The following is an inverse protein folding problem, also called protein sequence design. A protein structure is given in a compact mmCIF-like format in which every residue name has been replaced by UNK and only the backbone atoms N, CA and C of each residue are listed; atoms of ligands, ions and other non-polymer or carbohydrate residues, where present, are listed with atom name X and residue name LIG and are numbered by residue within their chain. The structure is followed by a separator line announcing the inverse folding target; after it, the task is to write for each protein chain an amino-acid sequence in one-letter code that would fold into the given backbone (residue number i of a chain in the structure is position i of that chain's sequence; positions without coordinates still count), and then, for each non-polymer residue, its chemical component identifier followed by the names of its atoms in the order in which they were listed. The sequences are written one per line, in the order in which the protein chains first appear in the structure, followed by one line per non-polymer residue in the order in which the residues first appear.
data_IF_448822665539
#
_entry.id   IF_448822665539
#
_cell.length_a   1.000
_cell.length_b   1.000
_cell.length_c   1.000
_cell.angle_alpha   90.00
_cell.angle_beta   90.00
_cell.angle_gamma   90.00
#
_symmetry.space_group_name_H-M   'P 1'
#
loop_
_entity.id
_entity.type
_entity.pdbx_description
1 polymer ?
#
# COMPACT_ATOMS: atom_id res chain seq x y z
N UNK A 1 16.74 5.36 9.12
CA UNK A 1 17.31 4.47 7.95
C UNK A 1 16.93 4.99 7.27
N UNK A 2 17.48 4.57 5.89
CA UNK A 2 17.34 5.31 4.47
C UNK A 2 16.56 4.67 3.78
N UNK A 3 15.34 4.62 3.51
CA UNK A 3 14.52 4.00 2.70
C UNK A 3 15.13 3.82 1.26
N UNK A 4 15.87 4.28 1.04
CA UNK A 4 16.24 4.99 -0.63
C UNK A 4 16.95 3.82 -0.95
N UNK A 5 17.43 2.54 -1.06
CA UNK A 5 17.39 1.39 -1.76
C UNK A 5 16.95 0.78 -2.03
N UNK A 6 15.34 0.89 -1.43
CA UNK A 6 14.04 -0.39 -1.87
C UNK A 6 13.55 0.66 -3.09
N UNK A 7 13.60 2.35 -2.80
CA UNK A 7 12.68 2.87 -4.02
C UNK A 7 13.86 2.98 -4.66
N UNK A 8 15.06 2.76 -5.03
CA UNK A 8 15.74 3.13 -6.15
C UNK A 8 15.45 1.60 -6.93
N UNK A 9 15.25 0.44 -6.32
CA UNK A 9 15.18 -1.02 -6.41
C UNK A 9 13.92 -0.89 -7.54
N UNK A 10 12.50 -0.45 -6.66
CA UNK A 10 11.62 -0.77 -7.49
C UNK A 10 10.91 0.56 -8.26
N UNK A 11 12.12 1.41 -8.24
CA UNK A 11 11.68 1.93 -9.63
C UNK A 11 13.51 1.25 -10.75
N UNK A 12 13.80 1.07 -10.48
CA UNK A 12 14.64 0.19 -12.00
C UNK A 12 14.12 -1.00 -12.26
N UNK A 13 13.59 -2.23 -11.63
CA UNK A 13 12.58 -3.11 -11.46
C UNK A 13 11.09 -2.88 -12.40
N UNK A 14 10.56 -1.18 -12.07
CA UNK A 14 9.22 -0.73 -12.80
C UNK A 14 10.22 -0.21 -14.32
N UNK A 15 11.46 0.21 -14.34
CA UNK A 15 11.68 0.58 -15.55
C UNK A 15 12.10 -0.56 -16.70
N UNK A 16 12.01 -1.30 -16.33
CA UNK A 16 12.50 -2.72 -16.65
C UNK A 16 11.49 -3.75 -17.07
N UNK A 17 11.37 -3.61 -18.46
CA UNK A 17 9.97 -4.81 -18.84
C UNK A 17 10.50 -6.44 -18.96
N UNK A 18 11.93 -6.88 -18.88
CA UNK A 18 12.40 -8.04 -18.64
C UNK A 18 11.71 -8.19 -17.01
N UNK A 19 12.24 -7.48 -16.27
CA UNK A 19 11.88 -7.39 -14.90
C UNK A 19 10.62 -7.51 -14.32
N UNK A 20 9.76 -6.64 -15.22
CA UNK A 20 7.99 -6.66 -14.90
C UNK A 20 7.50 -8.38 -14.86
N UNK A 21 8.56 -9.46 -15.78
CA UNK A 21 7.61 -10.40 -16.07
C UNK A 21 7.85 -11.36 -15.24
N UNK A 22 9.02 -11.54 -14.56
CA UNK A 22 9.45 -12.42 -13.70
C UNK A 22 9.29 -12.68 -12.17
N UNK A 23 8.87 -10.82 -11.85
CA UNK A 23 8.77 -10.98 -10.53
C UNK A 23 7.94 -11.25 -9.58
N UNK A 24 6.59 -11.37 -10.53
CA UNK A 24 5.08 -12.01 -10.40
C UNK A 24 5.15 -13.54 -9.89
N UNK A 25 6.15 -14.37 -10.70
CA UNK A 25 6.26 -15.37 -10.12
C UNK A 25 7.84 -15.88 -9.86
N UNK A 26 8.38 -14.83 -9.38
CA UNK A 26 10.09 -15.02 -8.15
C UNK A 26 9.30 -16.10 -6.95
N UNK A 27 9.95 -16.82 -6.88
CA UNK A 27 10.11 -17.17 -5.15
C UNK A 27 10.98 -16.12 -4.69
N UNK A 28 10.78 -16.32 -3.29
CA UNK A 28 11.09 -16.20 -2.20
C UNK A 28 12.26 -16.17 -1.75
N UNK A 29 13.16 -16.86 -2.24
CA UNK A 29 14.60 -17.10 -2.34
C UNK A 29 15.14 -16.73 -3.67
N UNK A 30 14.48 -16.30 -4.72
CA UNK A 30 14.88 -15.61 -6.08
C UNK A 30 14.92 -14.04 -5.69
N UNK A 31 13.74 -13.49 -4.82
CA UNK A 31 13.99 -11.85 -4.60
C UNK A 31 14.94 -11.93 -3.59
N UNK A 32 15.11 -12.33 -2.56
CA UNK A 32 16.08 -12.29 -1.62
C UNK A 32 17.73 -12.22 -2.63
N UNK A 33 17.53 -12.84 -3.64
CA UNK A 33 18.63 -13.20 -4.42
C UNK A 33 19.04 -11.69 -5.03
N UNK A 34 18.23 -11.05 -5.57
CA UNK A 34 18.20 -9.73 -6.05
C UNK A 34 18.38 -8.69 -5.30
N UNK A 35 18.07 -8.90 -3.93
CA UNK A 35 17.86 -7.78 -2.87
C UNK A 35 19.29 -7.67 -1.87
N UNK A 36 20.36 -8.33 -2.81
CA UNK A 36 21.08 -8.54 -1.95
C UNK A 36 22.52 -7.09 -1.04
N UNK A 37 21.97 -6.47 -1.44
CA UNK A 37 22.54 -4.91 -1.09
C UNK A 37 21.42 -4.36 -0.24
N UNK A 38 19.93 -4.61 -0.17
CA UNK A 38 19.13 -4.36 1.31
C UNK A 38 19.57 -4.62 2.26
N UNK A 39 18.65 -4.13 3.26
CA UNK A 39 19.10 -4.85 4.98
C UNK A 39 18.46 -6.09 5.14
N UNK A 40 18.42 -6.92 5.60
CA UNK A 40 17.50 -8.26 6.09
C UNK A 40 16.39 -7.68 6.11
N UNK A 41 16.12 -6.95 7.09
CA UNK A 41 14.89 -6.32 7.57
C UNK A 41 14.00 -5.82 6.01
N UNK A 42 14.46 -4.57 5.30
CA UNK A 42 14.01 -4.20 4.21
C UNK A 42 13.66 -5.41 3.07
N UNK A 43 14.68 -6.01 2.93
CA UNK A 43 14.60 -7.60 1.51
C UNK A 43 13.06 -8.28 2.42
N UNK A 44 13.52 -8.76 3.64
CA UNK A 44 12.22 -9.63 4.40
C UNK A 44 10.66 -8.36 3.88
N UNK A 45 10.91 -7.49 4.10
CA UNK A 45 9.45 -6.69 4.01
C UNK A 45 9.36 -6.73 2.91
N UNK A 46 9.90 -6.50 1.53
CA UNK A 46 9.74 -6.59 0.14
C UNK A 46 9.05 -7.83 -0.10
N UNK A 47 9.95 -9.19 0.06
CA UNK A 47 9.46 -10.37 0.01
C UNK A 47 7.64 -10.55 0.37
N UNK A 48 8.03 -10.01 1.77
CA UNK A 48 6.56 -10.58 2.40
C UNK A 48 5.56 -9.24 1.77
N UNK A 49 6.03 -8.59 0.95
CA UNK A 49 4.58 -7.58 0.62
C UNK A 49 4.39 -6.75 1.86
N UNK A 50 4.98 -6.32 2.94
CA UNK A 50 4.64 -5.83 4.15
C UNK A 50 4.97 -4.18 3.83
N UNK A 51 3.62 -3.73 2.80
CA UNK A 51 3.59 -2.11 2.81
C UNK A 51 3.33 -1.04 4.00
N UNK A 52 2.94 -1.99 5.03
CA UNK A 52 2.84 -1.13 6.20
C UNK A 52 4.06 -0.84 6.75
N UNK A 53 5.43 -2.10 7.17
CA UNK A 53 6.43 -1.68 7.75
C UNK A 53 7.27 -0.95 6.39
N UNK A 54 7.13 -0.95 5.62
CA UNK A 54 7.85 -0.09 4.13
C UNK A 54 7.17 1.17 4.23
N UNK A 55 6.31 1.70 4.42
CA UNK A 55 5.92 2.94 4.55
C UNK A 55 6.37 3.49 5.63
N UNK A 56 6.34 2.82 6.98
CA UNK A 56 6.91 3.43 7.66
C UNK A 56 8.36 3.67 8.16
N UNK A 57 9.24 2.60 7.34
CA UNK A 57 10.50 2.86 6.79
C UNK A 57 10.78 4.16 6.27
N UNK A 58 9.77 4.69 5.43
CA UNK A 58 9.90 5.87 4.60
C UNK A 58 9.70 5.88 2.96
N UNK A 59 9.42 4.86 2.48
CA UNK A 59 9.16 4.11 1.37
C UNK A 59 8.13 5.34 0.83
N UNK A 60 8.27 5.94 -0.32
CA UNK A 60 7.45 6.61 -1.20
C UNK A 60 6.16 5.84 -1.01
N UNK A 61 5.03 6.76 -1.27
CA UNK A 61 3.58 5.74 -1.95
C UNK A 61 3.62 5.45 -3.27
N UNK A 62 4.19 5.84 -3.83
CA UNK A 62 4.27 5.82 -5.57
C UNK A 62 5.09 4.98 -5.31
N UNK A 63 6.43 4.61 -4.88
CA UNK A 63 6.99 3.12 -5.05
C UNK A 63 6.75 1.62 -4.54
N UNK A 64 5.60 1.88 -3.71
CA UNK A 64 4.77 1.17 -3.48
C UNK A 64 3.61 0.56 -4.26
N UNK A 65 2.87 1.57 -5.20
CA UNK A 65 1.87 1.57 -5.95
C UNK A 65 3.21 0.47 -7.14
N UNK A 66 3.66 1.33 -7.22
CA UNK A 66 4.67 0.49 -8.62
C UNK A 66 5.19 -1.00 -8.35
N UNK A 67 5.37 -1.51 -6.70
CA UNK A 67 5.83 -2.74 -6.25
C UNK A 67 4.16 -3.43 -6.12
N UNK A 68 3.39 -3.06 -6.43
CA UNK A 68 2.14 -3.62 -6.04
C UNK A 68 2.24 -4.27 -7.86
N UNK A 69 2.16 -3.87 -8.96
CA UNK A 69 2.38 -3.77 -9.97
C UNK A 69 2.72 -4.99 -10.52
N UNK A 70 4.50 -5.02 -9.77
CA UNK A 70 5.53 -5.70 -10.17
C UNK A 70 5.39 -7.30 -9.58
N UNK A 71 4.71 -7.29 -8.59
CA UNK A 71 4.28 -8.28 -7.93
C UNK A 71 2.97 -8.84 -8.28
N UNK A 72 1.89 -8.03 -8.62
CA UNK A 72 0.62 -8.59 -9.55
C UNK A 72 -0.25 -8.98 -8.03
N UNK A 73 -0.44 -7.97 -7.20
CA UNK A 73 -1.30 -8.18 -6.08
C UNK A 73 -2.19 -6.31 -5.88
N UNK A 74 -3.18 -6.54 -5.39
CA UNK A 74 -4.09 -4.86 -5.31
C UNK A 74 -3.78 -4.20 -4.07
N UNK A 75 -3.15 -3.25 -3.90
CA UNK A 75 -2.26 -2.34 -3.38
C UNK A 75 -3.34 -1.89 -1.61
N UNK A 76 -4.68 -0.99 -2.45
CA UNK A 76 -5.43 -1.07 -1.59
C UNK A 76 -6.45 -2.60 -0.30
N UNK A 77 -6.54 -3.63 -1.38
CA UNK A 77 -6.65 -4.90 -0.15
C UNK A 77 -5.19 -5.23 0.63
N UNK A 78 -4.22 -5.35 -0.03
CA UNK A 78 -3.17 -5.56 1.20
C UNK A 78 -2.94 -4.30 2.12
N UNK A 79 -3.22 -3.39 2.18
CA UNK A 79 -3.36 -2.45 3.17
C UNK A 79 -4.45 -2.87 4.26
N UNK A 80 -5.81 -3.19 3.72
CA UNK A 80 -6.91 -3.84 4.64
C UNK A 80 -6.49 -4.68 5.44
N UNK A 81 -5.57 -5.88 4.72
CA UNK A 81 -4.92 -7.28 5.22
C UNK A 81 -3.87 -7.01 6.53
N UNK A 82 -3.21 -5.85 5.92
CA UNK A 82 -2.09 -5.68 7.04
C UNK A 82 -2.15 -4.67 8.12
N UNK A 83 -3.51 -3.87 8.43
CA UNK A 83 -4.29 -3.18 9.36
C UNK A 83 -5.05 -3.64 9.49
N UNK A 84 -5.89 -4.99 10.51
CA UNK A 84 -6.80 -5.40 10.67
C UNK A 84 -7.18 -4.50 11.84
N UNK A 85 -7.89 -3.37 11.49
CA UNK A 85 -7.89 -2.15 12.52
C UNK A 85 -8.13 -1.04 12.56
N UNK A 86 -7.18 -0.75 10.92
CA UNK A 86 -7.58 1.13 10.14
C UNK A 86 -8.94 1.02 9.49
N UNK A 87 -10.12 -0.32 9.86
CA UNK A 87 -11.20 -0.34 9.42
C UNK A 87 -12.26 0.61 10.60
N UNK A 88 -12.20 1.72 11.25
CA UNK A 88 -12.94 2.36 11.63
C UNK A 88 -12.74 4.05 11.14
N UNK A 89 -12.01 4.29 10.07
CA UNK A 89 -12.11 5.57 10.09
C UNK A 89 -13.55 6.09 9.34
N UNK A 90 -14.71 6.06 10.16
CA UNK A 90 -15.75 6.16 10.50
C UNK A 90 -15.71 7.85 10.00
N UNK A 91 -15.11 8.72 9.39
CA UNK A 91 -15.27 10.60 9.37
C UNK A 91 -15.16 10.59 7.84
N UNK A 92 -16.53 9.60 7.30
CA UNK A 92 -16.81 10.91 6.17
C UNK A 92 -17.60 11.71 6.91
N UNK A 93 -17.52 13.23 6.47
CA UNK A 93 -18.12 14.68 6.81
C UNK A 93 -19.02 14.28 7.30
N UNK A 94 -19.96 14.44 8.72
CA UNK A 94 -21.26 14.25 8.36
C UNK A 94 -22.30 15.21 8.01
N UNK A 95 -22.79 14.97 6.89
CA UNK A 95 -23.36 15.34 6.41
C UNK A 95 -24.69 14.70 7.62
N UNK A 96 -24.84 16.35 8.42
CA UNK A 96 -26.00 16.30 9.23
C UNK A 96 -27.49 16.65 8.12
N UNK A 97 -27.99 16.01 7.58
CA UNK A 97 -29.11 15.56 7.05
C UNK A 97 -29.89 15.59 8.19
N UNK A 98 -29.78 16.99 8.68
CA UNK A 98 -30.79 16.51 9.75
C UNK A 98 -32.05 17.00 9.50
N UNK A 99 -33.32 16.28 9.17
CA UNK A 99 -34.39 16.66 9.26
C UNK A 99 -35.04 18.02 9.58
N UNK A 100 -35.74 18.66 9.12
CA UNK A 100 -36.46 19.32 9.76
C UNK A 100 -37.55 19.19 9.51
N UNK A 101 -38.33 19.11 10.60
CA UNK A 101 -39.47 18.97 11.38
C UNK A 101 -40.82 19.85 11.59
N UNK A 102 -41.59 19.94 10.28
CA UNK A 102 -42.50 20.46 10.30
C UNK A 102 -43.29 21.14 11.74
N UNK A 103 -43.71 22.95 10.90
CA UNK A 103 -44.75 23.46 11.77
C UNK A 103 -45.67 24.50 10.80
N UNK A 104 -47.10 23.86 9.59
CA UNK A 104 -47.77 24.89 9.47
C UNK A 104 -49.05 24.66 10.12
N UNK A 105 -48.93 25.49 11.30
CA UNK A 105 -51.23 25.41 11.90
C UNK A 105 -51.53 26.63 10.25
N UNK A 106 -52.71 25.26 10.62
CA UNK A 106 -53.57 25.79 9.53
C UNK A 106 -55.08 25.74 10.14
N UNK A 107 -56.24 26.09 11.00
CA UNK A 107 -57.10 25.95 11.10
C UNK A 107 -58.28 27.25 11.25
N UNK A 108 -59.11 27.29 10.47
CA UNK A 108 -60.19 28.03 11.01
C UNK A 108 -60.07 29.67 10.94
#
# INVERSE_FOLDING_TARGET
MSSYGVMKHLRQWYADRDTTGWLPTATAQDLLAVCDHLSEEEARALVDRRVDVLYEQGVHPMSLIQMSRLFGFDIAQRWQELRPGAGAAGEGPASASGTVATATPSAG
#
